data_IF_381780184491
#
_entry.id   IF_381780184491
#
_cell.length_a   1.000
_cell.length_b   1.000
_cell.length_c   1.000
_cell.angle_alpha   90.00
_cell.angle_beta   90.00
_cell.angle_gamma   90.00
#
_symmetry.space_group_name_H-M   'P 1'
#
loop_
_entity.id
_entity.type
_entity.pdbx_description
1 polymer ?
#
# COMPACT_ATOMS: atom_id res chain seq x y z
N UNK A 1 5.27 52.26 -32.54
CA UNK A 1 5.95 50.82 -33.28
C UNK A 1 5.28 49.91 -32.71
N UNK A 2 4.78 48.92 -33.49
CA UNK A 2 5.82 47.98 -34.41
C UNK A 2 6.52 47.35 -33.99
N UNK A 3 6.88 45.89 -33.54
CA UNK A 3 6.08 45.07 -34.27
C UNK A 3 5.92 43.79 -33.13
N UNK A 4 5.67 42.56 -33.57
CA UNK A 4 5.50 41.72 -34.81
C UNK A 4 4.20 41.21 -34.65
N UNK A 5 3.72 40.07 -35.25
CA UNK A 5 2.50 38.89 -35.93
C UNK A 5 3.36 37.75 -36.38
N UNK A 6 2.45 36.43 -35.73
CA UNK A 6 2.77 35.10 -36.99
C UNK A 6 2.22 34.27 -36.14
N UNK A 7 0.67 33.88 -35.58
CA UNK A 7 0.33 33.05 -36.79
C UNK A 7 0.65 31.85 -37.03
N UNK A 8 0.01 30.63 -36.75
CA UNK A 8 -0.23 29.17 -36.94
C UNK A 8 -1.23 28.45 -37.23
N UNK A 9 -1.58 28.14 -37.86
CA UNK A 9 -2.46 27.39 -38.83
C UNK A 9 -2.96 26.09 -38.30
N UNK A 10 -4.80 26.43 -38.48
CA UNK A 10 -5.48 25.15 -37.92
C UNK A 10 -5.30 24.41 -38.92
N UNK A 11 -5.00 22.90 -38.66
CA UNK A 11 -5.15 21.51 -39.33
C UNK A 11 -6.47 20.97 -39.07
N UNK A 12 -7.25 20.06 -39.92
CA UNK A 12 -8.28 19.55 -39.78
C UNK A 12 -7.78 17.94 -39.38
N UNK A 13 -8.82 17.06 -39.15
CA UNK A 13 -8.73 16.04 -38.47
C UNK A 13 -9.35 15.30 -39.99
N UNK A 14 -8.86 14.18 -40.27
CA UNK A 14 -8.99 13.17 -41.16
C UNK A 14 -8.93 11.96 -40.76
N UNK A 15 -10.15 11.15 -40.30
CA UNK A 15 -10.25 10.19 -39.97
C UNK A 15 -9.74 8.53 -41.27
N UNK A 16 -9.46 8.12 -40.92
CA UNK A 16 -9.35 6.50 -41.96
C UNK A 16 -10.33 5.43 -41.51
N UNK A 17 -11.03 5.08 -42.15
CA UNK A 17 -12.01 3.81 -41.60
C UNK A 17 -11.03 2.88 -42.11
N UNK A 18 -10.74 1.57 -41.37
CA UNK A 18 -10.06 0.63 -41.65
C UNK A 18 -11.05 -0.74 -42.23
N UNK A 19 -11.32 -0.85 -42.66
CA UNK A 19 -12.80 -2.27 -43.31
C UNK A 19 -12.51 -3.53 -42.94
N UNK A 20 -13.43 -4.53 -42.35
CA UNK A 20 -13.77 -5.46 -42.20
C UNK A 20 -13.43 -6.31 -43.56
N UNK A 21 -12.74 -7.53 -43.24
CA UNK A 21 -12.62 -8.58 -44.25
C UNK A 21 -12.84 -10.12 -43.69
N UNK A 22 -13.76 -11.10 -43.22
CA UNK A 22 -14.09 -11.62 -42.62
C UNK A 22 -13.59 -13.27 -43.11
N UNK A 23 -13.69 -14.19 -42.40
CA UNK A 23 -13.73 -15.57 -42.52
C UNK A 23 -12.89 -16.94 -42.89
N UNK A 24 -13.01 -17.78 -42.28
CA UNK A 24 -12.50 -19.37 -43.00
C UNK A 24 -11.14 -19.60 -42.69
N UNK A 25 -11.69 -20.98 -41.89
CA UNK A 25 -10.66 -21.73 -41.31
C UNK A 25 -11.45 -23.16 -41.56
N UNK A 26 -10.94 -24.52 -41.47
CA UNK A 26 -9.43 -24.54 -41.43
C UNK A 26 -9.63 -26.29 -42.32
N UNK A 27 -8.08 -26.79 -42.32
CA UNK A 27 -8.01 -28.20 -42.71
C UNK A 27 -6.93 -28.23 -43.68
N UNK A 28 -6.55 -29.32 -44.16
CA UNK A 28 -5.98 -30.43 -43.74
C UNK A 28 -5.07 -31.66 -44.39
N UNK A 29 -4.18 -32.25 -43.94
CA UNK A 29 -3.18 -33.77 -44.87
C UNK A 29 -2.16 -33.05 -46.12
N UNK A 30 -0.60 -33.33 -45.68
CA UNK A 30 -0.32 -34.16 -45.76
C UNK A 30 0.27 -34.92 -46.94
N UNK A 31 1.94 -34.92 -46.84
CA UNK A 31 2.32 -36.25 -47.48
C UNK A 31 3.15 -35.32 -49.33
N UNK A 32 4.25 -36.25 -49.13
CA UNK A 32 4.82 -36.93 -50.43
C UNK A 32 5.94 -35.82 -51.33
N UNK A 33 7.09 -35.35 -51.94
CA UNK A 33 7.74 -37.10 -52.11
C UNK A 33 9.40 -36.48 -52.01
N UNK A 34 10.19 -37.22 -51.82
CA UNK A 34 11.55 -37.23 -52.81
C UNK A 34 12.04 -36.44 -54.30
N UNK A 35 13.36 -35.97 -53.63
CA UNK A 35 14.69 -36.41 -55.15
C UNK A 35 15.93 -36.21 -54.34
N UNK A 36 16.20 -37.73 -54.16
CA UNK A 36 17.69 -38.21 -54.11
C UNK A 36 18.59 -37.79 -55.22
N UNK A 37 20.05 -37.81 -54.32
CA UNK A 37 20.93 -38.22 -55.06
C UNK A 37 22.17 -38.13 -53.72
N UNK A 38 23.14 -39.14 -54.03
CA UNK A 38 23.74 -39.75 -52.98
C UNK A 38 25.50 -39.40 -53.40
N UNK A 39 26.02 -39.32 -52.50
CA UNK A 39 27.83 -39.48 -52.46
C UNK A 39 28.42 -39.72 -51.06
N UNK A 40 29.01 -40.99 -51.10
CA UNK A 40 29.57 -41.62 -49.51
C UNK A 40 30.94 -41.05 -49.22
N UNK A 41 31.07 -40.48 -48.34
CA UNK A 41 32.12 -40.42 -46.98
C UNK A 41 31.77 -40.80 -45.96
N UNK A 42 32.93 -41.64 -46.01
CA UNK A 42 33.05 -42.55 -44.32
C UNK A 42 33.95 -41.99 -43.38
N UNK A 43 33.52 -41.48 -42.14
CA UNK A 43 34.53 -41.82 -41.07
C UNK A 43 33.36 -41.80 -39.70
N UNK A 44 33.89 -42.77 -38.96
CA UNK A 44 32.97 -43.45 -37.63
C UNK A 44 33.80 -42.39 -36.27
N UNK A 45 32.69 -41.99 -35.63
CA UNK A 45 33.15 -41.76 -34.43
C UNK A 45 32.36 -42.23 -33.20
N UNK A 46 32.55 -42.69 -32.40
CA UNK A 46 31.85 -43.42 -31.31
C UNK A 46 31.11 -42.63 -30.63
N UNK A 47 29.98 -41.78 -30.35
CA UNK A 47 29.22 -41.45 -28.79
C UNK A 47 29.27 -42.50 -27.53
N UNK A 48 30.15 -42.34 -26.68
CA UNK A 48 29.55 -42.67 -25.84
C UNK A 48 28.96 -41.69 -24.98
N UNK A 49 27.03 -42.13 -24.10
CA UNK A 49 26.75 -41.82 -23.80
C UNK A 49 26.64 -42.12 -22.23
N UNK A 50 27.10 -40.97 -21.46
CA UNK A 50 27.31 -41.27 -20.09
C UNK A 50 25.77 -40.52 -19.31
N UNK A 51 24.64 -41.91 -19.15
CA UNK A 51 23.47 -41.21 -18.53
C UNK A 51 23.64 -40.91 -16.99
N UNK A 52 23.48 -39.62 -16.49
CA UNK A 52 23.32 -39.17 -15.04
C UNK A 52 22.10 -39.08 -14.89
N UNK A 53 21.15 -40.08 -14.41
CA UNK A 53 20.12 -39.65 -13.91
C UNK A 53 20.07 -39.60 -12.21
N UNK A 54 20.09 -37.97 -12.04
CA UNK A 54 19.60 -37.93 -10.42
C UNK A 54 18.36 -37.51 -10.40
N UNK A 55 17.74 -38.47 -9.61
CA UNK A 55 16.00 -38.49 -9.02
C UNK A 55 16.14 -37.11 -8.11
N UNK A 56 15.76 -35.43 -8.49
CA UNK A 56 14.96 -34.83 -7.58
C UNK A 56 13.86 -35.51 -6.96
N UNK A 57 14.47 -35.87 -5.51
CA UNK A 57 13.30 -36.30 -4.94
C UNK A 57 12.66 -34.68 -4.11
N UNK A 58 11.68 -34.20 -4.38
CA UNK A 58 10.53 -33.22 -3.54
C UNK A 58 10.10 -33.72 -2.42
N UNK A 59 10.25 -33.90 -1.57
CA UNK A 59 10.00 -33.41 -0.36
C UNK A 59 8.49 -32.81 0.16
N UNK A 60 7.44 -33.64 0.42
CA UNK A 60 5.91 -33.82 0.46
C UNK A 60 6.43 -32.84 1.78
N UNK A 61 5.13 -31.94 2.35
CA UNK A 61 4.67 -31.06 3.01
C UNK A 61 3.84 -31.63 3.96
N UNK A 62 4.79 -31.42 5.24
CA UNK A 62 4.33 -31.86 6.18
C UNK A 62 2.84 -31.70 6.98
N UNK A 63 2.20 -33.14 7.45
CA UNK A 63 1.09 -33.05 7.66
C UNK A 63 0.63 -31.85 8.83
N UNK A 64 1.76 -32.01 9.88
CA UNK A 64 0.57 -31.06 11.35
C UNK A 64 0.56 -29.91 10.85
N UNK A 65 1.28 -29.05 9.56
CA UNK A 65 1.09 -27.98 9.40
C UNK A 65 -0.66 -27.65 8.69
N UNK A 66 -1.12 -28.73 8.33
CA UNK A 66 -2.42 -28.73 7.80
C UNK A 66 -3.34 -29.04 9.26
N UNK A 67 -3.05 -29.90 10.12
CA UNK A 67 -3.97 -29.69 11.19
C UNK A 67 -4.10 -28.20 11.93
N UNK A 68 -2.61 -27.56 12.23
CA UNK A 68 -2.52 -26.26 12.45
C UNK A 68 -3.68 -25.42 12.05
N UNK A 69 -3.41 -25.58 10.55
CA UNK A 69 -4.16 -24.70 10.08
C UNK A 69 -5.88 -24.87 10.14
N UNK A 70 -6.52 -25.60 10.26
CA UNK A 70 -7.80 -26.25 9.77
C UNK A 70 -8.16 -26.03 11.83
N UNK A 71 -6.98 -26.10 13.08
CA UNK A 71 -7.40 -25.74 14.13
C UNK A 71 -7.85 -24.01 13.98
N UNK A 72 -7.14 -23.59 13.87
CA UNK A 72 -6.96 -22.10 13.60
C UNK A 72 -8.11 -21.58 13.03
N UNK A 73 -8.88 -22.39 12.09
CA UNK A 73 -10.17 -22.06 11.19
C UNK A 73 -11.54 -22.27 12.52
N UNK A 74 -11.43 -22.85 12.71
CA UNK A 74 -12.49 -23.83 13.45
C UNK A 74 -12.29 -22.77 15.45
N UNK A 75 -11.65 -22.44 16.03
CA UNK A 75 -11.37 -21.16 16.57
C UNK A 75 -11.77 -19.94 16.76
N UNK A 76 -11.80 -19.70 15.71
CA UNK A 76 -12.06 -18.58 15.05
C UNK A 76 -14.07 -18.40 14.73
N UNK A 77 -14.45 -19.50 14.82
CA UNK A 77 -16.21 -19.42 14.67
C UNK A 77 -16.53 -19.30 16.23
N UNK A 78 -15.93 -19.74 17.23
CA UNK A 78 -16.41 -19.52 18.74
C UNK A 78 -17.17 -18.10 19.67
N UNK A 79 -16.70 -16.67 18.63
CA UNK A 79 -17.14 -15.72 19.19
C UNK A 79 -18.02 -14.95 18.29
N UNK A 80 -19.07 -15.17 18.71
CA UNK A 80 -20.51 -14.87 18.25
C UNK A 80 -20.92 -14.21 19.47
N UNK A 81 -20.52 -12.83 20.05
CA UNK A 81 -21.10 -12.37 20.65
C UNK A 81 -22.66 -11.63 20.25
N UNK A 82 -23.89 -12.15 20.85
CA UNK A 82 -24.88 -12.15 20.82
C UNK A 82 -25.12 -10.48 20.76
N UNK A 83 -24.24 -9.77 19.75
CA UNK A 83 -25.32 -7.93 19.74
C UNK A 83 -26.50 -7.95 19.32
N UNK A 84 -27.58 -6.89 19.83
CA UNK A 84 -28.46 -6.53 19.62
C UNK A 84 -28.16 -5.62 17.89
N UNK A 85 -28.72 -6.05 16.96
CA UNK A 85 -28.61 -5.50 16.03
C UNK A 85 -29.73 -4.34 15.96
N UNK A 86 -29.44 -2.95 15.17
CA UNK A 86 -30.58 -2.20 14.74
C UNK A 86 -31.88 -2.42 15.29
N UNK A 87 -32.19 -2.85 14.14
CA UNK A 87 -33.72 -3.96 14.12
C UNK A 87 -34.67 -4.53 15.10
N UNK A 88 -33.74 -5.02 15.98
CA UNK A 88 -34.41 -5.78 17.25
C UNK A 88 -34.44 -4.76 18.33
N UNK A 89 -33.75 -3.58 18.36
CA UNK A 89 -34.14 -2.49 19.48
C UNK A 89 -35.24 -1.85 19.96
N UNK A 90 -35.69 -1.90 20.85
CA UNK A 90 -37.02 -1.57 21.64
C UNK A 90 -36.86 0.04 22.76
N UNK A 91 -37.70 1.06 22.29
CA UNK A 91 -36.91 2.27 22.84
C UNK A 91 -37.56 2.49 24.20
N UNK A 92 -37.15 2.33 25.37
CA UNK A 92 -38.52 3.12 26.32
C UNK A 92 -39.21 3.95 26.52
N UNK A 93 -39.08 5.20 25.70
CA UNK A 93 -40.18 6.17 25.08
C UNK A 93 -40.94 5.30 24.34
N UNK A 94 -40.89 4.80 23.80
CA UNK A 94 -42.08 3.69 22.83
C UNK A 94 -41.97 4.28 21.14
N UNK A 95 -40.94 5.23 20.56
CA UNK A 95 -40.41 5.60 19.43
C UNK A 95 -40.69 4.54 18.39
N UNK A 96 -40.87 4.67 17.15
CA UNK A 96 -40.70 3.73 16.12
C UNK A 96 -39.96 4.41 15.16
N UNK A 97 -39.23 4.46 14.38
CA UNK A 97 -38.09 4.83 13.83
C UNK A 97 -38.42 3.45 12.28
N UNK A 98 -38.71 4.32 11.34
CA UNK A 98 -38.85 3.73 10.08
C UNK A 98 -37.66 2.95 9.47
N UNK A 99 -36.92 3.19 9.85
CA UNK A 99 -35.23 2.92 9.40
C UNK A 99 -34.00 3.14 9.98
N UNK A 100 -33.20 2.29 10.03
CA UNK A 100 -32.09 1.92 11.18
C UNK A 100 -31.20 1.58 10.28
N UNK A 101 -29.59 1.82 10.90
CA UNK A 101 -28.08 0.94 10.78
C UNK A 101 -27.44 1.23 11.85
N UNK A 102 -26.45 0.00 11.65
CA UNK A 102 -25.59 -0.47 12.69
C UNK A 102 -24.39 0.58 11.59
N UNK A 103 -23.82 1.38 12.87
CA UNK A 103 -22.87 2.24 12.38
C UNK A 103 -21.34 0.92 12.26
N UNK A 104 -20.32 1.35 11.08
CA UNK A 104 -19.54 0.30 10.66
C UNK A 104 -18.22 0.30 12.22
N UNK A 105 -18.18 1.63 12.88
CA UNK A 105 -17.09 1.76 13.94
C UNK A 105 -17.89 2.22 15.52
N UNK A 106 -16.83 2.27 16.28
CA UNK A 106 -17.47 2.67 17.95
C UNK A 106 -18.75 1.96 18.27
N UNK A 107 -19.55 0.63 17.51
CA UNK A 107 -20.34 -0.18 17.84
C UNK A 107 -21.76 0.48 18.14
N UNK A 108 -21.59 1.42 17.20
CA UNK A 108 -22.91 3.11 17.56
C UNK A 108 -23.73 2.47 16.45
N UNK A 109 -25.18 3.02 16.99
CA UNK A 109 -26.17 2.71 15.73
C UNK A 109 -26.58 4.08 15.61
N UNK A 110 -27.60 4.28 14.12
CA UNK A 110 -28.51 5.42 13.62
C UNK A 110 -30.00 4.96 13.65
N UNK A 111 -31.26 5.82 13.84
CA UNK A 111 -32.19 5.43 13.78
C UNK A 111 -32.92 6.93 13.23
N UNK A 112 -33.77 6.56 12.22
CA UNK A 112 -34.40 7.55 11.73
C UNK A 112 -36.29 7.25 11.14
N UNK A 113 -36.47 7.95 11.13
CA UNK A 113 -37.71 8.85 10.53
C UNK A 113 -38.00 10.00 9.70
N UNK A 114 -37.78 9.74 8.08
CA UNK A 114 -37.80 10.69 7.26
C UNK A 114 -39.15 11.02 6.62
N UNK A 115 -39.50 12.59 6.84
CA UNK A 115 -41.10 13.19 6.79
C UNK A 115 -40.89 13.74 5.15
N UNK A 116 -42.13 14.03 5.07
CA UNK A 116 -41.94 14.50 3.55
C UNK A 116 -41.67 15.68 2.94
N UNK A 117 -42.03 16.36 4.28
CA UNK A 117 -41.74 17.93 4.38
C UNK A 117 -40.52 18.20 4.51
N UNK A 118 -39.39 17.21 4.73
CA UNK A 118 -38.25 18.32 4.96
C UNK A 118 -37.74 17.78 6.58
N UNK A 119 -38.70 17.43 7.48
CA UNK A 119 -38.33 16.69 8.79
C UNK A 119 -38.09 15.35 8.91
N UNK A 120 -36.57 15.20 9.78
CA UNK A 120 -35.81 14.09 10.05
C UNK A 120 -35.90 13.94 11.49
N UNK A 121 -36.52 12.62 12.16
CA UNK A 121 -36.64 12.45 13.63
C UNK A 121 -35.28 11.06 13.75
N UNK A 122 -34.71 11.45 14.78
CA UNK A 122 -33.38 10.31 14.75
C UNK A 122 -33.62 10.03 16.24
N UNK A 123 -32.92 8.79 16.40
CA UNK A 123 -32.18 8.00 17.79
C UNK A 123 -30.90 7.98 17.41
N UNK A 124 -29.76 8.58 18.01
CA UNK A 124 -28.75 7.98 17.71
C UNK A 124 -27.86 6.96 19.52
N UNK A 125 -27.50 6.06 18.85
CA UNK A 125 -27.29 5.08 20.10
C UNK A 125 -26.11 4.97 20.19
N UNK A 126 -25.11 5.23 21.52
CA UNK A 126 -24.26 4.55 22.09
C UNK A 126 -24.02 3.47 23.06
N UNK A 127 -23.90 1.97 23.09
CA UNK A 127 -23.89 0.99 24.26
C UNK A 127 -22.41 1.51 25.01
N UNK A 128 -22.45 0.85 25.92
CA UNK A 128 -21.13 0.96 26.80
C UNK A 128 -20.42 2.17 27.30
N UNK A 129 -21.18 2.94 27.29
CA UNK A 129 -21.45 4.39 27.49
C UNK A 129 -21.05 4.39 29.45
N UNK A 130 -19.74 5.05 29.63
CA UNK A 130 -19.48 5.78 30.86
C UNK A 130 -19.57 7.19 31.27
N UNK A 131 -20.59 7.88 32.18
CA UNK A 131 -20.58 8.69 32.67
C UNK A 131 -19.22 10.26 32.73
N UNK A 132 -18.23 9.28 32.62
CA UNK A 132 -16.99 9.75 31.92
C UNK A 132 -16.88 10.17 31.02
N UNK A 133 -17.71 10.17 29.99
CA UNK A 133 -17.80 10.26 28.22
C UNK A 133 -18.60 11.28 27.70
N UNK A 134 -18.53 11.96 27.01
CA UNK A 134 -19.58 12.30 25.54
C UNK A 134 -19.58 11.61 24.30
N UNK A 135 -20.67 11.72 24.09
CA UNK A 135 -21.00 11.42 22.57
C UNK A 135 -21.48 11.77 21.61
N UNK A 136 -21.47 11.96 20.32
CA UNK A 136 -21.99 13.51 18.87
C UNK A 136 -22.44 11.95 17.94
N UNK A 137 -23.29 12.80 17.44
CA UNK A 137 -23.56 12.83 16.16
C UNK A 137 -23.74 14.28 15.18
N UNK A 138 -23.22 13.72 13.70
CA UNK A 138 -23.01 15.38 13.38
C UNK A 138 -23.42 14.65 11.97
N UNK A 139 -23.61 15.79 11.01
CA UNK A 139 -24.02 16.01 10.08
C UNK A 139 -22.74 17.19 9.06
N UNK A 140 -22.45 17.03 8.06
CA UNK A 140 -21.45 17.70 7.67
C UNK A 140 -22.58 17.88 6.08
N UNK A 141 -22.78 19.00 5.77
CA UNK A 141 -23.27 18.89 4.35
C UNK A 141 -22.57 19.41 3.25
N UNK A 142 -21.26 19.86 3.59
CA UNK A 142 -20.18 20.44 2.87
C UNK A 142 -19.17 19.36 2.80
N UNK A 143 -18.62 18.59 3.19
CA UNK A 143 -17.33 17.59 3.40
C UNK A 143 -17.73 16.35 3.98
N UNK A 144 -17.05 15.47 3.43
CA UNK A 144 -17.15 14.11 4.29
C UNK A 144 -16.23 13.58 5.80
N UNK A 145 -15.49 14.97 6.04
CA UNK A 145 -14.68 15.04 8.03
C UNK A 145 -15.62 15.65 8.65
N UNK A 146 -14.67 15.80 10.08
CA UNK A 146 -15.02 16.49 11.01
C UNK A 146 -15.18 17.71 11.18
N UNK A 147 -14.54 18.62 10.46
CA UNK A 147 -14.50 19.86 9.85
C UNK A 147 -15.62 20.79 8.94
N UNK A 148 -16.59 21.30 9.90
CA UNK A 148 -17.68 21.82 8.75
C UNK A 148 -18.99 21.47 9.49
N UNK A 149 -18.53 20.08 10.68
CA UNK A 149 -19.99 19.08 10.87
C UNK A 149 -20.49 19.93 11.81
N UNK A 150 -22.07 19.47 12.36
CA UNK A 150 -22.63 20.36 12.37
C UNK A 150 -23.61 19.58 13.46
N UNK A 151 -23.12 19.10 14.58
CA UNK A 151 -23.39 17.93 15.83
C UNK A 151 -24.01 18.16 16.72
N UNK A 152 -24.91 17.14 17.21
CA UNK A 152 -25.48 16.86 18.48
C UNK A 152 -24.52 16.10 19.98
N UNK A 153 -24.64 16.63 20.77
CA UNK A 153 -23.75 16.04 21.80
C UNK A 153 -24.57 15.87 22.83
N UNK A 154 -24.22 14.75 23.39
CA UNK A 154 -24.61 14.67 24.48
C UNK A 154 -23.54 14.04 25.76
N UNK A 155 -23.57 14.11 27.19
CA UNK A 155 -23.20 14.01 27.90
C UNK A 155 -23.86 13.51 29.29
N UNK A 156 -23.33 12.82 30.54
CA UNK A 156 -24.29 13.44 32.02
C UNK A 156 -23.49 14.81 32.71
N UNK A 157 -24.25 15.28 32.77
CA UNK A 157 -24.21 16.38 33.55
C UNK A 157 -25.00 16.61 34.85
N UNK A 158 -24.00 16.31 35.96
CA UNK A 158 -24.28 16.33 37.40
C UNK A 158 -25.88 15.37 37.67
N UNK A 159 -25.06 13.99 37.35
CA UNK A 159 -26.24 12.79 37.40
C UNK A 159 -27.45 12.44 36.10
N UNK A 160 -27.40 14.06 35.50
CA UNK A 160 -28.85 14.15 34.30
C UNK A 160 -27.99 13.55 32.70
N UNK A 161 -28.59 13.12 31.82
CA UNK A 161 -28.55 13.00 30.68
C UNK A 161 -28.64 14.67 30.33
N UNK A 162 -27.91 15.16 29.22
CA UNK A 162 -27.80 16.43 28.65
C UNK A 162 -27.49 16.18 27.57
N UNK A 163 -28.52 17.01 26.17
CA UNK A 163 -27.99 16.95 24.85
C UNK A 163 -27.88 18.77 24.42
N UNK A 164 -27.51 19.02 23.46
CA UNK A 164 -27.16 20.23 22.72
C UNK A 164 -26.71 20.23 21.11
N UNK A 165 -27.10 21.20 20.54
CA UNK A 165 -26.30 20.95 19.14
C UNK A 165 -24.87 21.80 19.55
N UNK A 166 -24.04 21.63 18.51
CA UNK A 166 -22.36 22.26 18.54
C UNK A 166 -21.83 22.32 17.00
N UNK A 167 -21.63 23.67 16.45
CA UNK A 167 -21.21 23.55 15.01
C UNK A 167 -19.30 22.87 15.25
N UNK A 168 -19.13 22.25 14.86
CA UNK A 168 -17.94 22.08 14.48
C UNK A 168 -16.77 22.53 12.99
N UNK A 169 -16.13 24.15 13.99
CA UNK A 169 -15.16 24.85 12.72
C UNK A 169 -13.75 24.36 12.35
N UNK A 170 -13.27 23.68 13.61
CA UNK A 170 -12.02 23.33 13.51
C UNK A 170 -11.71 21.84 14.14
N UNK A 171 -10.71 21.55 14.25
CA UNK A 171 -10.14 20.10 15.36
C UNK A 171 -10.05 21.01 17.03
N UNK A 172 -9.67 22.43 16.78
CA UNK A 172 -9.07 22.63 18.17
C UNK A 172 -10.64 22.97 18.91
N UNK A 173 -11.84 22.43 18.50
CA UNK A 173 -13.69 22.18 19.36
C UNK A 173 -13.15 22.21 20.56
N UNK A 174 -13.88 22.34 21.65
CA UNK A 174 -14.55 22.24 23.08
C UNK A 174 -15.88 21.35 22.58
N UNK A 175 -16.51 21.28 21.64
CA UNK A 175 -17.75 21.22 21.39
C UNK A 175 -18.88 21.86 22.52
N UNK A 176 -18.49 23.23 22.20
CA UNK A 176 -19.38 24.75 23.17
C UNK A 176 -21.00 24.35 22.28
N UNK A 177 -21.88 24.58 23.19
CA UNK A 177 -23.24 24.78 22.49
C UNK A 177 -23.29 26.09 21.47
N UNK A 178 -23.96 25.90 20.53
CA UNK A 178 -24.20 26.91 19.60
C UNK A 178 -25.32 26.12 18.21
N UNK A 179 -25.83 27.52 17.46
CA UNK A 179 -26.71 27.13 15.94
C UNK A 179 -26.16 26.35 15.17
N UNK A 180 -26.95 25.67 14.58
CA UNK A 180 -26.41 25.09 13.39
C UNK A 180 -27.50 25.77 11.80
N UNK A 181 -27.13 25.40 10.93
CA UNK A 181 -27.39 25.79 9.41
C UNK A 181 -28.79 25.60 9.30
N UNK A 182 -28.94 24.59 10.02
CA UNK A 182 -30.72 23.99 9.89
C UNK A 182 -31.24 23.82 11.31
N UNK A 183 -32.85 24.11 11.15
CA UNK A 183 -33.30 23.77 12.57
C UNK A 183 -33.07 22.93 13.52
N UNK A 184 -33.22 22.48 14.67
CA UNK A 184 -33.23 21.72 15.30
C UNK A 184 -34.77 21.46 16.68
N UNK A 185 -35.96 21.68 16.60
CA UNK A 185 -36.79 21.86 17.42
C UNK A 185 -37.14 21.36 18.58
N UNK A 186 -36.27 19.89 18.38
CA UNK A 186 -36.25 19.15 19.71
C UNK A 186 -34.85 18.77 19.94
N UNK A 187 -33.80 18.80 21.13
CA UNK A 187 -32.79 17.68 21.06
C UNK A 187 -33.10 16.67 22.75
N UNK A 188 -32.79 15.91 23.14
CA UNK A 188 -33.02 14.99 24.14
C UNK A 188 -32.38 14.44 24.51
N UNK A 189 -31.71 13.52 25.59
CA UNK A 189 -30.97 12.80 25.68
C UNK A 189 -31.33 11.98 26.95
N UNK A 190 -31.10 10.65 26.71
CA UNK A 190 -31.46 9.22 27.62
C UNK A 190 -29.95 8.81 28.46
N UNK A 191 -30.07 8.21 29.11
CA UNK A 191 -28.78 7.51 29.76
C UNK A 191 -29.63 6.25 30.36
N UNK A 192 -29.52 5.20 30.16
CA UNK A 192 -30.71 3.90 31.05
C UNK A 192 -29.38 2.73 30.42
N UNK A 193 -29.65 1.81 31.29
CA UNK A 193 -29.01 0.07 31.13
C UNK A 193 -27.59 0.47 30.70
N UNK A 194 -26.60 1.45 31.12
CA UNK A 194 -25.19 1.17 30.40
C UNK A 194 -25.18 1.91 29.25
N UNK A 195 -26.38 2.55 28.13
CA UNK A 195 -26.30 3.02 27.31
C UNK A 195 -26.67 4.52 26.85
N UNK A 196 -26.36 5.53 26.27
CA UNK A 196 -26.83 7.10 26.32
C UNK A 196 -27.27 7.32 24.34
N UNK A 197 -28.61 7.45 24.64
CA UNK A 197 -29.19 8.16 23.34
C UNK A 197 -29.38 9.46 22.93
N UNK A 198 -28.94 9.95 22.28
CA UNK A 198 -29.54 11.13 21.68
C UNK A 198 -30.87 10.98 20.61
N UNK A 199 -32.18 11.93 21.08
CA UNK A 199 -32.81 12.07 20.75
C UNK A 199 -32.65 13.63 19.84
N UNK A 200 -33.72 13.67 18.59
CA UNK A 200 -33.58 14.91 18.13
C UNK A 200 -34.66 14.80 16.54
N UNK A 201 -35.27 16.08 16.30
CA UNK A 201 -35.83 16.57 15.33
C UNK A 201 -35.19 17.62 14.36
N UNK A 202 -34.89 17.06 13.29
CA UNK A 202 -34.14 18.48 12.52
C UNK A 202 -34.76 18.24 11.45
N UNK A 203 -34.98 19.83 10.48
CA UNK A 203 -35.64 20.54 9.68
C UNK A 203 -34.30 20.35 8.50
N UNK A 204 -34.26 19.35 7.38
CA UNK A 204 -33.89 19.39 6.64
C UNK A 204 -34.33 19.94 4.91
N UNK A 205 -33.90 20.41 4.20
CA UNK A 205 -34.23 20.76 2.92
C UNK A 205 -34.79 19.41 2.85
N UNK A 206 -36.53 19.43 1.88
CA UNK A 206 -36.98 18.26 1.46
C UNK A 206 -36.54 17.38 0.21
N UNK A 207 -35.49 18.36 -0.34
CA UNK A 207 -34.23 17.92 -1.55
C UNK A 207 -33.40 17.20 -0.98
N UNK A 208 -32.95 16.90 0.18
CA UNK A 208 -32.08 15.96 0.85
C UNK A 208 -32.08 15.05 0.82
N UNK A 209 -31.75 13.78 -0.23
CA UNK A 209 -32.47 12.67 0.08
C UNK A 209 -30.83 11.51 0.67
N UNK A 210 -29.70 12.26 0.58
CA UNK A 210 -28.59 11.88 1.72
C UNK A 210 -27.56 13.63 2.26
N UNK A 211 -26.66 12.69 3.12
CA UNK A 211 -26.26 13.27 4.12
C UNK A 211 -24.82 12.91 4.21
N UNK A 212 -23.68 13.30 4.78
CA UNK A 212 -22.35 12.92 5.24
C UNK A 212 -22.86 12.75 6.79
N UNK A 213 -22.25 11.91 7.24
CA UNK A 213 -22.34 11.72 8.46
C UNK A 213 -21.28 11.32 9.20
N UNK A 214 -20.86 11.86 10.96
CA UNK A 214 -19.31 11.55 11.83
C UNK A 214 -20.23 11.48 12.69
N UNK A 215 -19.56 10.42 13.51
CA UNK A 215 -20.07 10.33 14.75
C UNK A 215 -19.06 9.87 15.79
N UNK A 216 -19.18 10.45 17.25
CA UNK A 216 -17.79 10.09 18.06
C UNK A 216 -18.13 9.46 19.24
N UNK A 217 -17.02 9.22 19.91
CA UNK A 217 -17.45 9.45 21.70
C UNK A 217 -15.76 10.28 21.98
N UNK A 218 -15.91 10.33 23.38
CA UNK A 218 -14.56 10.72 23.96
C UNK A 218 -14.53 11.31 25.27
N UNK A 219 -13.66 11.49 25.97
CA UNK A 219 -13.37 11.65 27.47
C UNK A 219 -13.65 13.23 27.91
N UNK A 220 -14.89 13.06 29.12
CA UNK A 220 -15.45 14.61 29.73
C UNK A 220 -14.69 14.70 30.70
N UNK A 221 -14.14 16.27 30.16
CA UNK A 221 -13.68 16.84 31.97
C UNK A 221 -14.30 17.81 32.21
N UNK A 222 -14.66 18.12 33.66
CA UNK A 222 -15.55 19.05 34.09
C UNK A 222 -16.43 19.73 33.70
N UNK A 223 -17.26 18.95 32.57
CA UNK A 223 -18.35 18.84 31.92
C UNK A 223 -17.70 19.20 30.66
N UNK A 224 -16.94 19.62 30.49
CA UNK A 224 -16.36 19.89 29.02
C UNK A 224 -15.93 18.63 28.44
N UNK A 225 -16.62 18.69 26.80
CA UNK A 225 -15.99 17.72 26.41
C UNK A 225 -14.15 17.52 25.50
N UNK A 226 -13.49 16.59 25.67
CA UNK A 226 -12.12 16.56 25.71
C UNK A 226 -12.09 15.88 24.26
N UNK A 227 -10.52 16.05 23.89
CA UNK A 227 -10.43 15.63 22.06
C UNK A 227 -10.72 13.80 22.67
N UNK A 228 -11.07 13.51 21.25
CA UNK A 228 -11.70 12.10 21.31
C UNK A 228 -10.36 11.19 20.63
N UNK A 229 -9.64 9.83 20.86
CA UNK A 229 -8.93 9.29 20.16
C UNK A 229 -8.87 9.90 18.32
N UNK A 230 -7.76 9.89 17.97
CA UNK A 230 -7.24 10.42 16.57
C UNK A 230 -6.51 8.85 15.59
N UNK A 231 -6.79 7.63 16.02
CA UNK A 231 -6.12 6.78 15.41
C UNK A 231 -7.51 5.65 15.38
N UNK A 232 -7.32 4.32 15.00
CA UNK A 232 -8.14 3.26 14.63
C UNK A 232 -9.49 3.74 14.00
N UNK A 233 -10.49 3.36 14.43
CA UNK A 233 -11.99 3.34 14.36
C UNK A 233 -12.47 4.75 14.71
N UNK A 234 -11.95 5.67 15.33
CA UNK A 234 -12.54 6.95 15.37
C UNK A 234 -12.18 8.11 14.05
N UNK A 235 -11.39 7.37 13.36
CA UNK A 235 -10.63 7.96 12.00
C UNK A 235 -12.04 7.91 11.23
N UNK A 236 -12.18 6.43 11.38
CA UNK A 236 -13.12 5.10 10.65
C UNK A 236 -14.44 6.01 10.90
N UNK A 237 -14.85 6.73 11.90
CA UNK A 237 -16.64 7.01 12.09
C UNK A 237 -17.12 8.19 11.83
N UNK A 238 -16.80 7.45 10.12
CA UNK A 238 -17.42 8.80 8.81
C UNK A 238 -18.04 8.11 8.05
N UNK A 239 -19.40 8.62 7.57
CA UNK A 239 -20.25 8.12 6.70
C UNK A 239 -20.98 8.58 5.92
N UNK A 240 -22.06 7.70 4.51
CA UNK A 240 -22.73 8.42 3.87
C UNK A 240 -24.36 8.16 4.06
N UNK A 241 -25.11 8.78 4.56
CA UNK A 241 -26.59 8.02 5.21
C UNK A 241 -27.72 8.55 3.70
N UNK A 242 -28.18 7.52 3.35
CA UNK A 242 -29.31 7.90 2.76
C UNK A 242 -30.61 7.77 3.68
N UNK A 243 -31.19 8.93 4.10
CA UNK A 243 -32.31 9.47 4.25
C UNK A 243 -33.79 8.85 4.00
N UNK A 244 -33.82 8.13 2.54
CA UNK A 244 -34.83 7.84 1.90
C UNK A 244 -34.71 6.35 2.09
N UNK A 245 -33.62 5.56 1.62
CA UNK A 245 -33.90 3.78 1.29
C UNK A 245 -33.39 3.01 2.65
N UNK A 246 -33.03 3.99 4.08
CA UNK A 246 -32.66 3.07 5.00
C UNK A 246 -31.35 2.45 4.86
N UNK A 247 -29.97 2.50 3.68
CA UNK A 247 -29.07 2.56 3.63
C UNK A 247 -27.90 3.33 4.24
N UNK A 248 -27.39 3.03 4.68
CA UNK A 248 -25.86 3.22 5.01
C UNK A 248 -24.84 2.92 3.98
N UNK A 249 -24.57 3.99 3.03
CA UNK A 249 -23.21 3.24 2.32
C UNK A 249 -22.03 3.26 2.98
N UNK A 250 -21.98 2.10 3.87
CA UNK A 250 -20.47 1.73 4.82
C UNK A 250 -19.79 1.22 3.18
N UNK A 251 -19.08 2.90 2.82
CA UNK A 251 -17.79 2.67 1.58
C UNK A 251 -18.82 2.95 0.16
N UNK A 252 -19.66 3.91 0.58
CA UNK A 252 -20.45 4.18 -1.20
C UNK A 252 -18.99 5.20 -1.73
N UNK A 253 -18.66 5.13 -2.41
CA UNK A 253 -17.37 5.45 -3.53
C UNK A 253 -16.35 6.34 -3.38
N UNK A 254 -16.54 7.49 -2.50
CA UNK A 254 -15.80 7.77 -1.70
C UNK A 254 -14.45 7.34 -0.93
N UNK A 255 -15.21 6.93 0.61
CA UNK A 255 -14.03 6.40 1.94
C UNK A 255 -13.19 4.97 1.54
N UNK A 256 -14.52 3.90 1.02
CA UNK A 256 -14.11 2.56 0.31
C UNK A 256 -12.81 2.93 -0.42
N UNK A 257 -12.97 3.87 -1.39
CA UNK A 257 -12.11 4.30 -2.89
C UNK A 257 -11.18 4.60 -2.08
N UNK A 258 -10.83 5.33 -1.09
CA UNK A 258 -10.01 6.24 -0.37
C UNK A 258 -9.30 4.81 1.03
N UNK A 259 -9.77 3.86 1.40
CA UNK A 259 -9.39 3.35 2.28
C UNK A 259 -8.40 2.09 0.91
N UNK A 260 -9.16 1.70 -0.16
CA UNK A 260 -8.27 0.71 -1.22
C UNK A 260 -7.57 1.30 -1.88
N UNK A 261 -7.30 2.81 -2.25
CA UNK A 261 -6.13 3.55 -2.45
C UNK A 261 -5.24 3.63 -1.55
N UNK A 262 -5.13 3.75 -0.57
CA UNK A 262 -4.36 2.97 1.24
C UNK A 262 -4.10 1.79 0.47
N UNK A 263 -4.75 0.83 0.74
CA UNK A 263 -4.48 -0.27 0.51
C UNK A 263 -3.56 -0.93 -0.65
N UNK A 264 -3.84 0.04 -1.75
CA UNK A 264 -3.57 -0.31 -3.34
C UNK A 264 -2.20 0.21 -3.44
N UNK A 265 -1.84 1.84 -2.63
CA UNK A 265 -0.66 1.98 -2.21
C UNK A 265 0.43 1.71 -1.46
N UNK A 266 -0.20 1.10 -0.41
CA UNK A 266 0.46 -0.14 0.42
C UNK A 266 1.36 -0.99 -0.39
N UNK A 267 0.77 -1.91 -1.17
CA UNK A 267 0.75 -3.59 -1.59
C UNK A 267 1.76 -2.63 -2.60
N UNK A 268 1.51 -1.71 -3.57
CA UNK A 268 2.44 -1.73 -4.87
C UNK A 268 3.32 -1.28 -4.24
N UNK A 269 3.88 -0.58 -3.09
CA UNK A 269 4.91 -0.04 -2.49
C UNK A 269 5.94 -1.38 -2.00
N UNK A 270 5.17 -2.13 -1.57
CA UNK A 270 5.76 -3.41 -0.37
C UNK A 270 6.22 -4.28 -1.50
N UNK A 271 5.38 -4.34 -2.47
CA UNK A 271 6.02 -5.70 -3.80
C UNK A 271 6.82 -4.34 -5.11
N UNK A 272 7.06 -3.67 -4.77
CA UNK A 272 7.97 -3.33 -5.89
C UNK A 272 9.77 -2.17 -5.00
N UNK A 273 9.20 -1.37 -4.25
CA UNK A 273 10.47 -0.85 -3.68
C UNK A 273 10.66 -1.64 -2.51
N UNK A 274 9.87 -2.64 -1.59
CA UNK A 274 9.86 -3.57 -0.57
C UNK A 274 10.56 -4.82 -0.67
N UNK A 275 10.55 -5.12 -2.42
CA UNK A 275 10.97 -6.53 -2.64
C UNK A 275 11.46 -6.65 -3.58
N UNK A 276 11.11 -6.05 -5.10
CA UNK A 276 11.34 -6.37 -6.38
C UNK A 276 12.82 -5.65 -6.22
N UNK A 277 13.14 -4.22 -6.03
CA UNK A 277 14.17 -3.61 -5.85
C UNK A 277 15.43 -4.40 -5.03
N UNK A 278 15.52 -4.45 -3.64
CA UNK A 278 16.13 -5.32 -3.17
C UNK A 278 16.84 -7.06 -3.86
N UNK A 279 15.26 -7.89 -4.15
CA UNK A 279 15.41 -8.76 -5.16
C UNK A 279 16.89 -8.65 -6.22
N UNK A 280 16.32 -7.80 -7.21
CA UNK A 280 17.09 -7.60 -8.58
C UNK A 280 18.42 -6.74 -8.42
N UNK A 281 19.02 -6.41 -6.89
CA UNK A 281 20.21 -6.52 -6.51
C UNK A 281 20.54 -7.37 -6.16
N UNK A 282 19.87 -8.24 -5.40
CA UNK A 282 20.96 -10.02 -5.31
C UNK A 282 21.37 -10.52 -6.11
N UNK A 283 20.02 -10.36 -6.99
CA UNK A 283 20.20 -10.74 -8.26
C UNK A 283 21.63 -10.54 -9.37
N UNK A 284 22.15 -9.27 -9.04
CA UNK A 284 22.93 -8.59 -9.91
C UNK A 284 24.39 -8.84 -8.94
N UNK A 285 24.43 -8.78 -7.71
CA UNK A 285 25.34 -9.09 -6.88
C UNK A 285 25.75 -10.69 -6.95
N UNK A 286 25.14 -11.57 -6.40
CA UNK A 286 25.02 -13.05 -6.45
C UNK A 286 25.09 -13.76 -7.84
N UNK A 287 24.36 -13.49 -8.80
CA UNK A 287 24.57 -14.25 -9.96
C UNK A 287 25.84 -14.04 -10.73
N UNK A 288 25.88 -12.57 -10.51
CA UNK A 288 27.15 -12.49 -11.56
C UNK A 288 28.27 -13.03 -11.27
N UNK A 289 28.40 -14.07 -10.27
CA UNK A 289 30.08 -14.57 -9.93
C UNK A 289 30.27 -15.83 -10.76
N UNK A 290 28.79 -16.28 -11.31
CA UNK A 290 28.34 -17.62 -12.47
C UNK A 290 28.97 -17.63 -13.63
N UNK A 291 30.29 -17.88 -14.06
CA UNK A 291 29.85 -17.70 -15.71
C UNK A 291 28.71 -18.31 -16.16
N UNK A 292 28.81 -19.23 -16.22
CA UNK A 292 27.06 -19.79 -17.01
C UNK A 292 25.64 -19.48 -16.75
N UNK A 293 26.07 -18.32 -15.84
CA UNK A 293 24.88 -16.86 -15.79
C UNK A 293 24.96 -15.92 -16.61
N UNK A 294 26.12 -15.08 -17.11
CA UNK A 294 26.36 -14.38 -18.22
C UNK A 294 26.25 -14.74 -19.87
N UNK A 295 25.07 -13.94 -20.30
CA UNK A 295 24.37 -12.78 -19.77
C UNK A 295 23.49 -12.42 -18.98
N UNK A 296 23.13 -13.62 -18.54
CA UNK A 296 21.52 -13.75 -17.93
C UNK A 296 21.23 -13.09 -16.40
N UNK A 297 22.30 -12.64 -15.80
CA UNK A 297 22.25 -12.18 -14.43
C UNK A 297 21.79 -10.82 -15.14
N UNK A 298 22.49 -9.88 -16.14
CA UNK A 298 22.40 -8.69 -16.15
C UNK A 298 20.56 -8.44 -16.92
N UNK A 299 19.95 -9.12 -17.74
CA UNK A 299 18.90 -9.00 -18.15
C UNK A 299 17.78 -9.26 -17.02
N UNK A 300 17.98 -10.36 -16.47
CA UNK A 300 17.41 -10.78 -14.80
C UNK A 300 17.36 -9.47 -14.12
N UNK A 301 18.62 -8.59 -13.60
CA UNK A 301 18.41 -7.86 -12.40
C UNK A 301 17.58 -6.43 -13.54
N UNK A 302 17.80 -6.20 -14.79
CA UNK A 302 17.43 -4.85 -15.27
C UNK A 302 15.77 -5.35 -15.30
N UNK A 303 15.24 -6.76 -15.99
CA UNK A 303 14.11 -6.69 -15.79
C UNK A 303 13.21 -6.64 -14.17
N UNK A 304 13.87 -6.85 -13.43
CA UNK A 304 13.18 -7.14 -11.96
C UNK A 304 13.44 -5.18 -11.55
N UNK A 305 14.20 -4.75 -11.83
CA UNK A 305 14.49 -3.58 -11.73
C UNK A 305 13.47 -2.33 -12.54
N UNK A 306 13.54 -2.57 -13.46
CA UNK A 306 12.36 -1.85 -14.51
C UNK A 306 10.82 -2.78 -13.87
N UNK A 307 10.43 -3.50 -13.89
CA UNK A 307 9.33 -3.55 -13.12
C UNK A 307 8.98 -3.04 -11.77
N UNK A 308 9.86 -3.38 -11.07
CA UNK A 308 9.50 -2.41 -9.60
C UNK A 308 9.52 -1.26 -9.96
N UNK A 309 10.17 -0.30 -10.93
CA UNK A 309 9.97 0.99 -10.79
C UNK A 309 8.37 1.10 -11.51
N UNK A 310 8.40 0.54 -12.48
CA UNK A 310 7.10 1.09 -13.18
C UNK A 310 5.83 0.30 -12.28
N UNK A 311 5.86 -0.31 -11.33
CA UNK A 311 5.21 -0.72 -9.99
C UNK A 311 5.32 0.44 -9.35
N UNK A 312 6.42 0.84 -8.82
CA UNK A 312 6.49 1.58 -8.00
C UNK A 312 6.03 3.38 -8.18
N UNK A 313 6.13 3.91 -9.77
CA UNK A 313 5.74 4.86 -9.84
C UNK A 313 4.45 4.68 -9.73
N UNK A 314 3.30 4.03 -10.30
CA UNK A 314 1.85 3.80 -9.74
C UNK A 314 1.92 3.76 -8.57
N UNK A 315 2.43 3.31 -7.14
CA UNK A 315 2.85 2.98 -6.09
C UNK A 315 2.53 5.09 -5.77
N UNK A 316 3.57 5.24 -6.20
CA UNK A 316 4.54 6.73 -5.71
C UNK A 316 2.95 7.89 -6.18
N UNK A 317 2.26 8.00 -7.12
CA UNK A 317 1.37 8.37 -7.85
C UNK A 317 0.39 8.37 -7.34
N UNK A 318 -0.41 7.13 -6.48
CA UNK A 318 -1.53 7.04 -5.52
C UNK A 318 -1.06 7.16 -3.86
N UNK A 319 0.43 7.62 -4.05
CA UNK A 319 0.69 7.81 -2.62
C UNK A 319 0.15 9.43 -2.62
N UNK A 320 0.79 10.51 -3.84
CA UNK A 320 0.69 11.52 -4.10
C UNK A 320 -1.40 12.42 -4.10
N UNK A 321 -1.54 11.48 -4.93
CA UNK A 321 -3.28 11.39 -4.69
C UNK A 321 -3.82 11.41 -3.56
N UNK A 322 -3.25 10.32 -2.64
CA UNK A 322 -3.76 10.47 -0.90
C UNK A 322 -3.59 11.40 -0.28
N UNK A 323 -2.37 11.92 -0.69
CA UNK A 323 -1.83 12.89 0.11
C UNK A 323 -2.78 14.41 -0.21
N UNK A 324 -3.13 15.18 -1.66
CA UNK A 324 -3.79 16.09 -2.05
C UNK A 324 -5.36 15.58 -1.44
N UNK A 325 -5.88 14.50 -1.49
CA UNK A 325 -7.30 14.11 -1.25
C UNK A 325 -7.19 14.36 0.71
N UNK A 326 -6.43 14.91 0.99
CA UNK A 326 -6.32 14.38 3.03
C UNK A 326 -5.68 15.81 3.30
N UNK A 327 -6.23 17.12 2.82
CA UNK A 327 -4.82 18.30 2.83
C UNK A 327 -5.01 18.55 4.55
N UNK A 328 -5.79 18.22 4.97
CA UNK A 328 -6.02 18.39 6.70
C UNK A 328 -4.77 17.41 7.58
N UNK A 329 -4.11 16.66 7.43
CA UNK A 329 -3.20 15.76 7.67
C UNK A 329 -1.76 15.74 7.04
N UNK A 330 -0.69 15.98 7.20
CA UNK A 330 0.28 16.15 6.18
C UNK A 330 0.92 14.76 6.91
N UNK A 331 1.65 14.01 6.19
CA UNK A 331 2.64 13.05 6.78
C UNK A 331 3.79 13.61 5.76
N UNK A 332 4.68 14.35 6.19
CA UNK A 332 5.91 15.09 5.51
C UNK A 332 7.08 13.79 5.63
N UNK A 333 7.03 13.67 6.72
CA UNK A 333 8.26 12.40 6.73
C UNK A 333 8.03 11.34 5.61
N UNK A 334 7.23 10.64 5.81
CA UNK A 334 6.61 9.61 4.16
C UNK A 334 6.66 9.80 3.30
N UNK A 335 6.21 11.26 2.81
CA UNK A 335 6.36 11.70 1.70
C UNK A 335 7.10 12.61 0.94
N UNK A 336 8.20 13.14 2.02
CA UNK A 336 9.52 13.22 1.86
C UNK A 336 10.55 12.24 1.15
N UNK A 337 10.51 11.72 2.10
CA UNK A 337 11.32 9.99 1.74
C UNK A 337 10.59 9.59 0.94
N UNK A 338 9.46 9.27 0.48
CA UNK A 338 8.61 8.80 -0.73
C UNK A 338 9.01 9.27 -2.26
N UNK A 339 9.09 10.62 -1.75
CA UNK A 339 9.55 11.81 -3.00
C UNK A 339 11.32 11.72 -3.00
N UNK A 340 11.71 11.35 -2.69
CA UNK A 340 13.52 11.08 -1.94
C UNK A 340 13.42 9.65 -3.29
N UNK A 341 13.18 8.90 -2.99
CA UNK A 341 12.77 7.24 -3.18
C UNK A 341 12.80 7.66 -4.50
N UNK A 342 11.49 8.73 -5.45
CA UNK A 342 11.04 8.10 -6.30
C UNK A 342 12.50 9.01 -7.23
N UNK A 343 12.99 10.24 -6.99
CA UNK A 343 14.18 10.72 -7.48
C UNK A 343 15.23 10.03 -7.87
N UNK A 344 15.54 9.25 -6.43
CA UNK A 344 16.87 8.53 -6.53
C UNK A 344 16.79 7.31 -7.37
N UNK A 345 15.58 6.48 -7.89
CA UNK A 345 15.06 5.63 -9.14
C UNK A 345 14.83 5.91 -9.95
N UNK A 346 14.61 7.34 -9.86
CA UNK A 346 14.89 8.12 -11.68
C UNK A 346 16.12 7.84 -12.23
N UNK A 347 17.22 8.54 -11.27
CA UNK A 347 18.04 8.58 -11.54
C UNK A 347 19.00 7.24 -12.03
N UNK A 348 18.49 5.93 -11.25
CA UNK A 348 18.85 4.67 -11.42
C UNK A 348 18.37 3.87 -12.90
N UNK A 349 17.65 4.63 -13.09
CA UNK A 349 16.70 4.01 -14.32
C UNK A 349 17.68 4.72 -15.60
N UNK A 350 17.85 6.01 -15.26
CA UNK A 350 19.28 6.56 -16.66
C UNK A 350 20.35 6.36 -16.33
N UNK A 351 20.58 5.22 -15.07
CA UNK A 351 22.24 4.45 -14.89
C UNK A 351 22.18 3.11 -16.41
N UNK A 352 21.29 3.08 -17.04
CA UNK A 352 21.26 1.75 -18.19
C UNK A 352 21.64 2.78 -19.06
N UNK A 353 21.11 4.15 -19.68
CA UNK A 353 21.50 4.75 -20.62
C UNK A 353 23.01 5.07 -20.81
N UNK A 354 23.16 5.69 -19.36
CA UNK A 354 24.72 6.81 -19.00
C UNK A 354 26.16 5.37 -18.71
N UNK A 355 25.28 4.13 -19.19
CA UNK A 355 26.24 2.92 -18.71
C UNK A 355 27.58 2.90 -20.14
N UNK A 356 28.95 3.62 -19.27
CA UNK A 356 29.52 3.53 -19.86
C UNK A 356 30.48 1.97 -20.36
N UNK A 357 31.25 1.95 -21.51
CA UNK A 357 31.99 0.55 -21.96
C UNK A 357 32.68 0.17 -20.77
N UNK A 358 33.33 -1.17 -20.52
CA UNK A 358 34.16 -2.03 -19.92
C UNK A 358 35.09 -1.08 -19.42
N UNK A 359 36.08 -1.29 -20.53
CA UNK A 359 37.13 -0.64 -20.39
C UNK A 359 37.39 1.11 -20.43
N UNK A 360 36.52 2.01 -20.66
CA UNK A 360 36.62 3.36 -19.94
C UNK A 360 36.59 3.88 -18.92
N UNK A 361 37.41 4.91 -18.72
CA UNK A 361 37.64 5.23 -17.19
C UNK A 361 36.71 6.05 -16.27
N UNK A 362 35.92 6.39 -17.04
CA UNK A 362 34.14 6.75 -16.35
C UNK A 362 33.15 5.31 -15.86
N UNK A 363 34.15 4.33 -16.31
CA UNK A 363 33.17 2.73 -15.40
C UNK A 363 33.16 2.51 -14.20
N UNK A 364 34.14 3.09 -13.41
CA UNK A 364 34.26 2.99 -12.03
C UNK A 364 33.56 3.82 -11.43
N UNK A 365 33.61 5.27 -11.58
CA UNK A 365 32.83 6.08 -10.93
C UNK A 365 31.12 5.74 -11.51
N UNK A 366 30.92 5.51 -12.20
CA UNK A 366 29.61 4.79 -12.88
C UNK A 366 29.16 3.75 -11.91
N UNK A 367 30.42 2.83 -11.76
CA UNK A 367 29.84 1.33 -10.69
C UNK A 367 29.55 2.01 -9.04
N UNK A 368 30.49 3.62 -8.85
CA UNK A 368 30.54 3.72 -7.42
C UNK A 368 28.91 3.84 -7.11
N UNK A 369 28.86 5.21 -8.00
CA UNK A 369 27.41 6.02 -8.47
C UNK A 369 26.30 5.05 -8.15
N UNK A 370 26.08 4.04 -9.29
CA UNK A 370 25.35 2.86 -9.32
C UNK A 370 25.00 1.93 -8.07
N UNK A 371 26.63 1.89 -7.28
CA UNK A 371 25.83 0.91 -6.16
C UNK A 371 25.66 1.68 -4.87
N UNK A 372 25.98 3.10 -4.49
CA UNK A 372 25.50 4.10 -3.41
C UNK A 372 24.19 4.26 -3.29
N UNK A 373 24.04 5.20 -4.86
CA UNK A 373 22.51 5.07 -4.81
C UNK A 373 21.48 3.78 -4.52
N UNK A 374 22.05 2.69 -5.41
CA UNK A 374 21.23 1.37 -5.26
C UNK A 374 20.68 0.97 -4.13
N UNK A 375 22.18 1.27 -2.84
CA UNK A 375 21.51 0.31 -1.39
C UNK A 375 20.84 1.94 -0.86
N UNK A 376 21.31 3.17 -1.07
CA UNK A 376 20.37 3.95 -0.24
C UNK A 376 19.02 3.80 -1.03
N UNK A 377 18.72 3.60 -2.03
CA UNK A 377 17.01 3.15 -2.08
C UNK A 377 16.62 2.01 -1.69
N UNK A 378 17.34 1.09 -1.26
CA UNK A 378 16.86 -0.07 -0.53
C UNK A 378 16.69 0.56 0.90
N UNK A 379 17.82 1.29 1.39
CA UNK A 379 17.31 1.23 3.13
C UNK A 379 16.61 2.48 3.21
N UNK A 380 16.13 3.46 2.30
CA UNK A 380 15.31 4.64 2.21
C UNK A 380 13.71 3.40 1.91
N UNK A 381 13.60 2.76 1.10
CA UNK A 381 12.50 1.74 1.11
C UNK A 381 11.89 1.15 2.31
N UNK A 382 12.63 0.45 3.08
CA UNK A 382 12.26 -0.12 3.92
C UNK A 382 11.97 0.28 5.26
N UNK A 383 12.66 1.83 5.28
CA UNK A 383 12.22 2.31 6.01
C UNK A 383 10.88 3.20 5.77
N UNK A 384 10.37 3.53 4.81
CA UNK A 384 9.50 4.44 4.28
C UNK A 384 8.09 3.55 4.73
N UNK A 385 8.69 2.16 4.29
CA UNK A 385 7.64 1.32 3.95
C UNK A 385 7.15 1.36 5.93
N UNK A 386 8.26 1.29 6.33
CA UNK A 386 7.99 0.93 7.80
C UNK A 386 6.96 2.45 8.72
N UNK A 387 7.40 3.71 8.06
CA UNK A 387 6.73 5.00 8.41
C UNK A 387 5.26 4.66 7.53
N UNK A 388 5.23 4.15 6.46
CA UNK A 388 3.83 3.65 6.30
C UNK A 388 2.83 3.14 6.81
N UNK A 389 3.32 1.80 7.55
CA UNK A 389 2.69 0.81 8.45
C UNK A 389 2.22 1.74 9.35
N UNK A 390 2.97 2.44 10.32
CA UNK A 390 2.91 3.53 11.24
C UNK A 390 1.59 4.20 10.94
N UNK A 391 1.61 5.17 9.67
CA UNK A 391 0.63 5.74 8.95
C UNK A 391 -0.67 5.57 8.49
N UNK A 392 -0.57 3.87 8.26
CA UNK A 392 -2.30 3.07 7.76
C UNK A 392 -2.64 2.46 9.07
N UNK A 393 -1.69 2.41 10.25
CA UNK A 393 -2.34 1.58 10.95
C UNK A 393 -2.97 0.10 10.98
N UNK A 394 -2.75 -0.60 9.36
CA UNK A 394 -3.19 -1.86 9.18
C UNK A 394 -3.05 -2.69 10.15
N UNK A 395 -3.81 -4.09 10.35
CA UNK A 395 -3.71 -5.40 11.45
C UNK A 395 -2.22 -5.89 11.28
N UNK A 396 -1.85 -6.53 12.42
CA UNK A 396 -0.84 -6.54 13.00
C UNK A 396 0.13 -7.75 12.10
N UNK A 397 -0.71 -8.46 11.34
CA UNK A 397 -0.57 -9.63 10.05
C UNK A 397 0.41 -8.79 8.67
N UNK A 398 -0.08 -7.87 8.79
CA UNK A 398 1.02 -6.94 7.32
C UNK A 398 2.46 -6.45 7.80
N UNK A 399 2.22 -6.30 8.81
CA UNK A 399 3.67 -5.46 9.46
C UNK A 399 4.32 -6.93 9.68
N UNK A 400 4.13 -7.80 10.01
CA UNK A 400 4.44 -9.32 10.46
C UNK A 400 4.84 -9.79 9.06
N UNK A 401 4.08 -9.99 8.26
CA UNK A 401 4.33 -10.21 6.69
C UNK A 401 5.38 -9.70 6.03
N UNK A 402 5.75 -8.42 6.53
CA UNK A 402 6.60 -8.31 5.34
C UNK A 402 8.54 -7.90 6.39
N UNK A 403 7.75 -8.28 7.70
CA UNK A 403 9.29 -8.63 8.39
C UNK A 403 9.67 -9.73 7.85
N UNK A 404 8.99 -10.80 7.85
CA UNK A 404 8.77 -12.31 7.55
C UNK A 404 9.81 -12.20 5.70
N UNK A 405 9.29 -10.76 4.62
CA UNK A 405 10.19 -11.12 3.60
C UNK A 405 11.53 -10.17 3.50
N UNK A 406 11.56 -10.01 4.86
CA UNK A 406 12.56 -9.06 5.53
C UNK A 406 13.78 -10.19 5.71
N UNK A 407 13.26 -11.05 6.76
CA UNK A 407 14.28 -12.26 7.11
C UNK A 407 14.60 -13.35 6.01
N UNK A 408 13.77 -13.45 5.11
CA UNK A 408 13.61 -14.50 4.02
C UNK A 408 15.09 -14.05 2.90
N UNK A 409 14.56 -12.48 2.49
CA UNK A 409 15.60 -12.05 1.75
C UNK A 409 17.11 -12.27 2.63
N UNK A 410 17.01 -11.34 3.80
CA UNK A 410 18.36 -11.98 4.34
C UNK A 410 18.91 -13.01 4.72
N UNK A 411 17.94 -13.75 4.98
CA UNK A 411 18.54 -15.83 4.72
C UNK A 411 19.19 -16.01 3.89
N UNK A 412 18.54 -15.73 2.50
CA UNK A 412 19.34 -15.86 1.32
C UNK A 412 20.18 -14.95 1.41
N UNK A 413 20.42 -13.85 1.45
CA UNK A 413 21.80 -12.90 1.08
C UNK A 413 22.69 -13.40 1.54
N UNK A 414 22.49 -14.07 3.25
CA UNK A 414 23.82 -14.28 3.49
C UNK A 414 24.16 -15.71 3.08
N UNK A 415 23.31 -16.75 2.68
CA UNK A 415 23.52 -18.01 1.93
C UNK A 415 24.51 -17.88 0.66
N UNK A 416 23.69 -16.71 -0.18
CA UNK A 416 24.73 -16.72 -1.27
C UNK A 416 26.08 -15.97 -1.17
N UNK A 417 25.98 -15.20 -0.44
CA UNK A 417 27.16 -14.40 0.51
C UNK A 417 28.12 -15.80 0.57
N UNK A 418 27.81 -16.32 1.58
CA UNK A 418 28.92 -17.20 1.98
C UNK A 418 29.54 -18.31 0.46
N UNK A 419 28.59 -18.62 -0.07
CA UNK A 419 28.49 -19.34 -1.45
C UNK A 419 29.63 -18.51 -2.59
N UNK A 420 29.41 -17.38 -2.70
CA UNK A 420 30.07 -16.83 -3.42
C UNK A 420 31.45 -16.08 -3.12
N UNK A 421 31.51 -16.06 -1.67
CA UNK A 421 32.92 -16.47 -1.46
C UNK A 421 33.76 -17.34 -1.40
N UNK A 422 33.24 -18.83 -1.05
CA UNK A 422 33.49 -20.25 -1.26
C UNK A 422 34.19 -19.96 -2.68
N UNK A 423 33.37 -19.76 -3.85
CA UNK A 423 33.49 -20.02 -5.44
C UNK A 423 34.42 -18.77 -6.06
N UNK A 424 34.60 -17.43 -5.48
CA UNK A 424 35.59 -16.95 -5.39
C UNK A 424 37.35 -17.17 -4.52
N UNK A 425 37.34 -18.06 -3.57
CA UNK A 425 38.46 -18.04 -3.07
C UNK A 425 38.92 -19.42 -3.83
N UNK A 426 37.83 -20.59 -3.94
CA UNK A 426 38.24 -21.41 -4.62
C UNK A 426 38.45 -21.44 -6.25
N UNK A 427 38.25 -20.51 -7.03
CA UNK A 427 39.12 -20.08 -8.10
C UNK A 427 40.24 -19.24 -8.04
N UNK A 428 40.96 -18.68 -6.96
CA UNK A 428 41.85 -17.81 -6.80
C UNK A 428 43.07 -19.11 -6.18
N UNK A 429 42.59 -20.17 -5.65
CA UNK A 429 43.71 -21.24 -5.52
C UNK A 429 43.98 -22.01 -6.37
N UNK A 430 42.70 -22.56 -7.38
CA UNK A 430 42.56 -23.09 -8.75
C UNK A 430 43.90 -22.06 -9.70
N UNK A 431 43.58 -20.79 -9.59
CA UNK A 431 44.70 -20.14 -10.56
C UNK A 431 46.15 -19.58 -10.16
N UNK A 432 46.29 -19.83 -8.65
CA UNK A 432 47.56 -20.08 -8.33
C UNK A 432 48.35 -21.42 -8.43
N UNK A 433 47.66 -22.58 -8.15
CA UNK A 433 48.02 -23.96 -8.50
C UNK A 433 48.70 -23.87 -9.98
N UNK A 434 47.62 -23.06 -11.15
CA UNK A 434 48.02 -23.41 -12.27
C UNK A 434 49.38 -22.68 -12.69
N UNK A 435 49.44 -21.32 -11.58
CA UNK A 435 50.74 -20.97 -11.79
C UNK A 435 51.85 -20.79 -10.63
N UNK A 436 52.64 -21.51 -10.26
CA UNK A 436 52.99 -22.05 -9.93
C UNK A 436 54.87 -20.85 -10.06
N UNK A 437 54.95 -20.18 -9.07
CA UNK A 437 56.46 -19.20 -9.49
C UNK A 437 57.51 -20.03 -9.40
N UNK A 438 57.98 -20.72 -10.54
CA UNK A 438 59.53 -20.54 -10.30
C UNK A 438 60.25 -20.13 -10.74
N UNK A 439 61.16 -18.99 -9.89
CA UNK A 439 62.02 -18.26 -9.33
C UNK A 439 62.80 -17.90 -8.31
N UNK A 440 63.58 -19.06 -8.18
CA UNK A 440 64.35 -19.10 -6.55
C UNK A 440 65.82 -18.29 -7.16
N UNK A 441 66.29 -17.40 -6.15
CA UNK A 441 67.46 -16.96 -5.78
C UNK A 441 67.60 -15.18 -6.79
N UNK A 442 68.30 -14.45 -6.57
CA UNK A 442 69.59 -14.87 -5.86
C UNK A 442 69.86 -13.53 -4.99
N UNK A 443 70.81 -13.38 -3.67
CA UNK A 443 70.85 -12.43 -2.91
C UNK A 443 71.59 -11.16 -4.00
N UNK A 444 71.51 -9.60 -3.43
CA UNK A 444 72.39 -8.95 -3.83
C UNK A 444 72.51 -7.89 -3.05
N UNK A 445 73.30 -8.18 -2.38
CA UNK A 445 73.94 -6.87 -0.87
C UNK A 445 74.92 -5.62 -1.43
N UNK A 446 74.91 -4.78 -0.95
CA UNK A 446 75.13 -3.58 -0.85
C UNK A 446 75.98 -2.80 -2.26
N UNK A 447 75.37 -1.25 -2.64
CA UNK A 447 76.16 -0.64 -3.52
C UNK A 447 75.63 0.93 -3.38
N UNK A 448 76.94 1.80 -2.92
CA UNK A 448 76.46 3.11 -3.16
C UNK A 448 76.47 4.09 -4.53
N UNK A 449 75.63 5.44 -4.72
CA UNK A 449 76.79 6.36 -4.92
C UNK A 449 76.26 7.00 -6.04
N UNK A 450 75.87 8.43 -6.60
CA UNK A 450 75.89 9.24 -7.24
C UNK A 450 74.41 8.95 -8.09
N UNK A 451 73.53 10.13 -8.24
CA UNK A 451 73.83 11.25 -9.36
C UNK A 451 73.76 10.75 -10.95
N UNK A 452 73.10 11.03 -11.58
CA UNK A 452 73.40 12.75 -11.94
C UNK A 452 71.65 12.84 -12.99
N UNK A 453 71.07 14.08 -13.28
CA UNK A 453 70.86 14.85 -13.81
C UNK A 453 70.94 13.99 -15.65
N UNK A 454 69.99 14.15 -16.16
CA UNK A 454 68.81 14.82 -16.99
C UNK A 454 67.60 14.56 -17.07
#
# INVERSE_FOLDING_TARGET
MKLFSTKFEKRSSSSKEFKEADDVSPKEIQDMSVKVRASRGSSRYVHQNVKVSRKFKISTMDGSLRILLVSCALVSMLVSSSAQTCGSYTFSNNNLYTSCTDLSELGSYIHWTRHTNGTLEIAYRQPDFSSTNWIAWAINLNSTGMVGAQSLVAYVNSSAPYAYTSPVSSYSTTLAPGSLSFSVPKIEAENSNGEMIIYATLELSSSLTTVNQVWQEGPLSGGTPGTHSTTGEHVQSMGTLDLLSGQTSTGGSATSSRVRRRNIHGVLNVVSWGTLMPLGAMIARYMKVFQAADPAWFYLHVACQSSGYIVGVAGWATGIKLGSDSSAVQYDTHRNVGITLFCLGTLQLFALLLRPNKDHKYRLYWNIYHHAIGYCIIILSIFNIFEGFDILDPEEKWKRAYIGILIFLGFFAIMLEAATWYIVIKRKRESSEKYPQNGNGVNGVNGHGARTVV
#
